data_IF_876617020880
#
_entry.id   IF_876617020880
#
_cell.length_a   1.000
_cell.length_b   1.000
_cell.length_c   1.000
_cell.angle_alpha   90.00
_cell.angle_beta   90.00
_cell.angle_gamma   90.00
#
_symmetry.space_group_name_H-M   'P 1'
#
loop_
_entity.id
_entity.type
_entity.pdbx_description
1 polymer ?
#
# COMPACT_ATOMS: atom_id res chain seq x y z
N UNK A 1 -6.09 24.02 0.30
CA UNK A 1 -6.69 22.91 -0.48
C UNK A 1 -6.07 21.67 -0.36
N UNK A 2 -6.98 20.42 0.11
CA UNK A 2 -6.77 19.34 0.44
C UNK A 2 -6.54 18.39 -0.52
N UNK A 3 -4.90 17.91 -0.47
CA UNK A 3 -4.20 17.24 -1.63
C UNK A 3 -3.57 15.77 -1.44
N UNK A 4 -4.52 15.18 -2.09
CA UNK A 4 -4.82 13.44 -1.81
C UNK A 4 -3.85 12.64 -2.81
N UNK A 5 -2.84 11.54 -2.14
CA UNK A 5 -2.52 10.78 -3.38
C UNK A 5 -1.46 9.99 -2.41
N UNK A 6 -1.45 8.21 -2.84
CA UNK A 6 -1.35 7.24 -1.73
C UNK A 6 -1.30 6.34 -2.53
N UNK A 7 -0.22 4.88 -2.36
CA UNK A 7 -0.31 3.56 -2.62
C UNK A 7 0.21 2.82 -1.46
N UNK A 8 -0.01 1.13 -1.02
CA UNK A 8 -0.64 0.24 -0.12
C UNK A 8 -0.25 -0.93 -0.50
N UNK A 9 1.18 -1.64 0.27
CA UNK A 9 1.11 -3.19 0.51
C UNK A 9 0.92 -3.95 1.87
N UNK A 10 1.00 -5.56 1.64
CA UNK A 10 -0.02 -6.08 2.71
C UNK A 10 1.16 -7.07 2.79
N UNK A 11 1.14 -8.06 3.89
CA UNK A 11 1.91 -8.99 4.10
C UNK A 11 0.97 -9.84 5.59
N UNK A 12 1.19 -10.98 4.89
CA UNK A 12 0.17 -11.84 5.51
C UNK A 12 1.27 -12.93 6.66
N UNK A 13 0.99 -13.39 7.82
CA UNK A 13 1.50 -14.41 8.29
C UNK A 13 0.58 -15.65 8.07
N UNK A 14 1.81 -16.49 7.44
CA UNK A 14 1.28 -17.80 6.98
C UNK A 14 1.73 -19.11 8.30
N UNK A 15 0.18 -19.05 8.85
CA UNK A 15 0.66 -20.20 9.83
C UNK A 15 0.88 -21.68 9.13
N UNK A 16 1.78 -22.01 8.92
CA UNK A 16 1.94 -23.96 8.91
C UNK A 16 1.59 -24.48 9.68
N UNK A 17 0.81 -25.07 9.75
CA UNK A 17 0.43 -26.17 10.19
C UNK A 17 0.08 -26.35 12.11
N UNK A 18 -1.03 -26.60 12.37
CA UNK A 18 -1.62 -27.20 13.24
C UNK A 18 -3.05 -27.21 12.74
N UNK A 19 -4.57 -28.60 12.70
CA UNK A 19 -5.25 -28.34 12.28
C UNK A 19 -6.01 -27.09 12.44
N UNK A 20 -6.42 -26.69 11.53
CA UNK A 20 -7.11 -24.64 11.69
C UNK A 20 -7.67 -24.69 12.83
N UNK A 21 -6.96 -24.69 14.04
CA UNK A 21 -8.04 -23.97 15.10
C UNK A 21 -8.98 -22.58 14.78
N UNK A 22 -9.66 -21.95 14.71
CA UNK A 22 -10.15 -20.81 14.23
C UNK A 22 -9.57 -19.80 14.68
N UNK A 23 -8.69 -19.90 16.09
CA UNK A 23 -8.37 -18.61 16.55
C UNK A 23 -7.22 -17.74 16.00
N UNK A 24 -6.76 -18.53 14.88
CA UNK A 24 -5.80 -17.14 14.50
C UNK A 24 -6.22 -16.31 13.17
N UNK A 25 -6.48 -15.00 14.35
CA UNK A 25 -6.51 -13.80 13.20
C UNK A 25 -5.59 -13.68 12.57
N UNK A 26 -5.26 -13.25 11.27
CA UNK A 26 -4.63 -12.61 10.16
C UNK A 26 -4.11 -11.30 11.47
N UNK A 27 -2.87 -11.37 10.75
CA UNK A 27 -2.13 -10.10 11.51
C UNK A 27 -2.41 -8.48 10.61
N UNK A 28 -3.21 -8.57 9.79
CA UNK A 28 -3.70 -7.62 9.10
C UNK A 28 -2.49 -6.28 8.93
N UNK A 29 -1.24 -6.80 8.27
CA UNK A 29 -0.12 -6.23 8.37
C UNK A 29 -0.64 -5.65 6.63
N UNK A 30 -0.14 -4.42 6.63
CA UNK A 30 -0.38 -3.91 5.30
C UNK A 30 0.83 -3.02 4.69
N UNK A 31 1.57 -3.00 3.37
CA UNK A 31 2.41 -2.37 3.04
C UNK A 31 2.24 -1.25 1.59
N UNK A 32 2.70 -0.04 1.48
CA UNK A 32 2.45 0.75 0.70
C UNK A 32 3.27 1.34 -0.07
N UNK A 33 3.25 1.99 -1.48
CA UNK A 33 3.45 3.26 -1.66
C UNK A 33 2.92 4.28 -1.21
N UNK A 34 3.49 5.24 -0.15
CA UNK A 34 2.77 6.30 0.23
C UNK A 34 2.06 7.63 -1.20
N UNK A 35 3.51 7.51 -1.83
CA UNK A 35 3.90 9.14 -3.00
C UNK A 35 4.50 8.32 -3.74
N UNK A 36 4.92 9.14 -4.79
CA UNK A 36 6.13 8.95 -6.06
C UNK A 36 6.62 10.43 -5.79
N UNK A 37 7.77 10.45 -6.13
CA UNK A 37 8.70 11.63 -6.48
C UNK A 37 8.32 12.07 -8.23
N UNK A 38 8.72 13.56 -8.34
CA UNK A 38 8.90 13.98 -8.95
C UNK A 38 7.64 14.80 -9.88
N UNK A 39 7.20 15.27 -11.11
CA UNK A 39 6.45 16.02 -11.73
C UNK A 39 5.40 15.10 -12.04
N UNK A 40 3.72 15.15 -11.81
CA UNK A 40 3.05 13.89 -12.17
C UNK A 40 1.47 14.98 -12.00
N UNK A 41 0.48 14.58 -13.12
CA UNK A 41 -0.90 14.96 -12.67
C UNK A 41 -1.81 13.90 -12.81
N UNK A 42 -2.47 14.46 -11.26
CA UNK A 42 -3.46 13.34 -10.86
C UNK A 42 -4.49 12.98 -11.81
N UNK A 43 -5.46 11.63 -11.06
CA UNK A 43 -6.82 11.95 -11.91
C UNK A 43 -7.58 13.12 -11.74
N UNK A 44 -7.54 13.92 -10.97
CA UNK A 44 -8.52 14.88 -10.88
C UNK A 44 -8.02 16.28 -11.76
N UNK A 45 -6.56 16.15 -12.17
CA UNK A 45 -5.87 17.01 -13.21
C UNK A 45 -5.48 18.00 -12.43
N UNK A 46 -5.26 17.79 -11.13
CA UNK A 46 -4.35 18.64 -10.20
C UNK A 46 -2.99 18.48 -10.71
N UNK A 47 -1.88 18.95 -10.52
CA UNK A 47 -0.37 18.91 -10.66
C UNK A 47 0.32 18.83 -9.77
N UNK A 48 1.30 18.16 -9.29
CA UNK A 48 2.12 17.56 -8.01
C UNK A 48 3.47 17.22 -8.84
N UNK A 49 4.39 18.01 -7.38
CA UNK A 49 5.60 17.69 -7.93
C UNK A 49 5.98 17.41 -6.14
N UNK A 50 6.29 16.22 -6.08
CA UNK A 50 7.22 15.92 -4.37
C UNK A 50 8.30 15.67 -4.54
N UNK A 51 9.18 16.17 -3.61
CA UNK A 51 10.48 15.56 -3.69
C UNK A 51 10.51 15.13 -2.10
N UNK A 52 11.47 14.10 -1.67
CA UNK A 52 11.97 13.52 -0.35
C UNK A 52 11.67 14.92 0.65
N UNK A 53 12.64 15.97 0.06
CA UNK A 53 13.14 16.90 1.32
C UNK A 53 11.90 17.95 1.64
N UNK A 54 10.78 17.86 1.37
CA UNK A 54 9.39 18.56 1.87
C UNK A 54 8.69 17.73 2.25
N UNK A 55 9.21 16.16 2.89
CA UNK A 55 8.45 15.49 4.22
C UNK A 55 9.51 14.84 4.95
N UNK A 56 10.90 15.11 5.03
CA UNK A 56 11.97 13.98 5.82
C UNK A 56 11.84 15.24 7.01
N UNK A 57 11.70 16.48 7.37
CA UNK A 57 11.14 16.74 8.97
C UNK A 57 10.15 15.95 9.36
N UNK A 58 8.82 15.65 8.44
CA UNK A 58 7.60 15.12 9.53
C UNK A 58 7.49 13.63 9.33
N UNK A 59 8.93 12.80 8.46
CA UNK A 59 9.26 11.51 8.34
C UNK A 59 10.34 11.39 10.00
N UNK A 60 11.00 11.86 9.85
CA UNK A 60 11.79 12.20 11.36
C UNK A 60 11.21 12.17 12.96
N UNK A 61 10.24 13.17 12.74
CA UNK A 61 9.14 13.40 14.27
C UNK A 61 8.29 12.43 13.75
N UNK A 62 8.04 11.82 12.99
CA UNK A 62 6.82 10.72 12.95
C UNK A 62 7.50 9.51 13.52
N UNK A 63 8.39 9.44 13.46
CA UNK A 63 9.00 8.03 13.43
C UNK A 63 9.28 8.29 15.30
N UNK A 64 9.99 9.39 15.73
CA UNK A 64 10.47 9.75 16.79
C UNK A 64 9.09 9.48 17.80
N UNK A 65 8.28 10.68 17.47
CA UNK A 65 6.40 10.28 18.28
C UNK A 65 6.19 9.13 18.61
N UNK A 66 6.41 8.01 17.97
CA UNK A 66 5.82 6.83 18.33
C UNK A 66 4.06 6.89 18.26
N UNK A 67 3.76 7.52 17.09
CA UNK A 67 2.01 7.51 17.30
C UNK A 67 1.75 7.20 15.79
N UNK A 68 1.09 5.85 15.60
CA UNK A 68 0.73 5.61 14.20
C UNK A 68 -0.17 6.89 14.18
N UNK A 69 -0.07 6.51 12.36
CA UNK A 69 -1.16 7.41 11.57
C UNK A 69 -2.25 6.81 11.22
N UNK A 70 -3.74 7.68 11.06
CA UNK A 70 -4.69 6.96 11.16
C UNK A 70 -4.56 6.38 9.31
N UNK A 71 -5.32 4.88 9.05
CA UNK A 71 -5.60 4.45 8.00
C UNK A 71 -7.47 4.53 7.91
N UNK A 72 -7.63 5.21 6.78
CA UNK A 72 -9.51 5.39 6.32
C UNK A 72 -9.51 4.57 5.00
N UNK A 73 -11.05 4.41 5.26
CA UNK A 73 -11.38 3.77 3.84
C UNK A 73 -12.04 5.70 2.97
N UNK A 74 -11.09 5.50 1.70
CA UNK A 74 -11.97 6.77 0.75
C UNK A 74 -12.07 8.10 1.80
N UNK A 75 -11.07 8.37 1.92
CA UNK A 75 -10.99 9.09 3.19
C UNK A 75 -11.91 9.72 3.92
N UNK A 76 -12.80 8.90 4.60
CA UNK A 76 -13.79 9.17 5.38
C UNK A 76 -13.03 9.36 6.89
N UNK A 77 -12.54 10.54 7.28
CA UNK A 77 -11.96 11.15 8.46
C UNK A 77 -12.96 11.22 9.17
N UNK A 78 -14.02 11.08 9.27
CA UNK A 78 -15.54 11.46 10.26
C UNK A 78 -15.61 9.91 10.58
N UNK A 79 -15.25 9.22 9.96
CA UNK A 79 -15.78 7.84 10.51
C UNK A 79 -14.53 7.00 10.86
N UNK A 80 -14.50 5.77 11.75
CA UNK A 80 -13.83 5.40 12.63
C UNK A 80 -12.43 4.95 11.68
N UNK A 81 -11.33 4.70 11.59
CA UNK A 81 -10.14 4.56 11.54
C UNK A 81 -10.34 2.52 10.84
N UNK A 82 -10.25 2.58 9.76
CA UNK A 82 -10.18 1.39 9.53
C UNK A 82 -7.98 0.13 9.85
N UNK A 83 -7.52 1.09 9.78
CA UNK A 83 -5.85 0.40 10.69
C UNK A 83 -5.23 1.63 10.99
N UNK A 84 -3.82 1.30 11.11
CA UNK A 84 -2.77 2.09 10.69
C UNK A 84 -1.73 2.12 10.26
N UNK A 85 -0.92 3.38 10.42
CA UNK A 85 0.42 3.37 9.76
C UNK A 85 1.77 3.46 10.74
N UNK A 86 2.16 2.67 10.73
CA UNK A 86 3.30 2.46 12.25
C UNK A 86 4.59 3.31 11.37
N UNK A 87 5.56 3.06 9.80
CA UNK A 87 6.57 2.96 9.67
C UNK A 87 5.94 4.00 8.36
N UNK A 88 7.13 5.04 7.47
CA UNK A 88 7.31 5.41 6.78
C UNK A 88 8.59 5.50 6.06
N UNK A 89 9.21 5.08 5.03
CA UNK A 89 11.05 5.10 4.14
C UNK A 89 10.38 5.43 3.16
N UNK A 90 11.56 6.29 1.97
CA UNK A 90 11.54 6.51 1.12
C UNK A 90 12.77 6.09 0.66
N UNK A 91 12.44 5.51 -0.79
CA UNK A 91 13.61 5.11 -1.85
C UNK A 91 13.22 6.05 -2.86
N UNK A 92 14.29 5.58 -4.04
CA UNK A 92 14.59 6.43 -5.34
C UNK A 92 13.07 6.66 -5.66
N UNK A 93 11.83 5.73 -5.56
CA UNK A 93 10.64 6.38 -6.58
C UNK A 93 9.84 6.61 -5.91
N UNK A 94 9.90 6.79 -4.43
CA UNK A 94 9.00 7.43 -3.44
C UNK A 94 9.02 6.97 -2.17
N UNK A 95 7.53 7.40 -1.45
CA UNK A 95 7.65 6.92 0.10
C UNK A 95 6.59 5.79 0.59
N UNK A 96 7.29 4.60 0.35
CA UNK A 96 6.98 4.10 0.87
C UNK A 96 6.21 3.82 2.54
N UNK A 97 5.17 2.81 3.16
CA UNK A 97 4.32 2.91 3.90
C UNK A 97 3.93 1.57 4.31
N UNK A 98 4.42 1.46 5.98
CA UNK A 98 3.73 0.17 6.38
C UNK A 98 3.03 0.62 7.35
N UNK A 99 1.80 -0.52 8.00
CA UNK A 99 0.55 -0.45 8.81
C UNK A 99 -0.09 -2.16 8.68
N UNK A 100 -0.50 -1.77 9.26
CA UNK A 100 -2.19 -2.61 10.01
C UNK A 100 -3.57 -2.30 10.17
N UNK A 101 -4.46 -3.06 9.47
CA UNK A 101 -5.56 -2.86 9.44
C UNK A 101 -6.29 -3.58 10.99
N UNK A 102 -6.96 -3.11 11.37
CA UNK A 102 -8.03 -3.14 12.23
C UNK A 102 -8.57 -4.88 11.98
N UNK A 103 -8.30 -6.05 12.54
CA UNK A 103 -8.19 -7.55 12.32
C UNK A 103 -9.81 -7.35 13.03
N UNK A 104 -9.71 -6.98 14.49
CA UNK A 104 -11.05 -6.97 15.42
C UNK A 104 -12.19 -6.04 15.19
N UNK A 105 -12.13 -5.08 14.02
CA UNK A 105 -13.26 -4.39 13.90
C UNK A 105 -13.73 -4.46 12.30
N UNK A 106 -15.30 -4.38 12.20
CA UNK A 106 -15.80 -4.90 10.97
C UNK A 106 -15.03 -3.72 9.38
N UNK A 107 -15.07 -2.95 9.83
CA UNK A 107 -14.48 -1.77 8.99
C UNK A 107 -12.50 -2.65 8.14
N UNK A 108 -12.10 -2.84 9.22
CA UNK A 108 -10.89 -3.50 8.99
C UNK A 108 -10.85 -4.42 8.34
N UNK A 109 -11.67 -5.63 9.07
CA UNK A 109 -11.79 -6.95 8.83
C UNK A 109 -12.34 -7.22 7.33
N UNK A 110 -13.54 -6.37 7.37
CA UNK A 110 -14.39 -6.42 5.47
C UNK A 110 -13.09 -6.00 4.46
N UNK A 111 -12.62 -4.51 4.83
CA UNK A 111 -11.70 -4.81 3.72
C UNK A 111 -10.40 -5.25 3.68
N UNK A 112 -9.71 -6.17 4.21
CA UNK A 112 -8.95 -7.19 4.50
C UNK A 112 -9.54 -8.27 3.73
N UNK A 113 -10.99 -8.80 3.89
CA UNK A 113 -11.17 -9.80 2.98
C UNK A 113 -11.09 -9.42 1.78
N UNK A 114 -12.35 -8.40 1.34
CA UNK A 114 -12.15 -7.91 0.07
C UNK A 114 -10.37 -7.61 -0.58
N UNK A 115 -9.74 -7.22 -0.20
CA UNK A 115 -7.91 -6.96 -0.46
C UNK A 115 -7.70 -8.83 -0.70
N UNK A 116 -8.25 -9.81 -0.03
CA UNK A 116 -7.66 -11.26 -0.26
C UNK A 116 -8.48 -11.54 -1.74
N UNK A 117 -9.93 -11.52 -1.84
CA UNK A 117 -10.63 -11.93 -2.53
C UNK A 117 -10.81 -11.43 -3.65
N UNK A 118 -10.27 -10.13 -3.85
CA UNK A 118 -10.05 -9.53 -4.72
C UNK A 118 -9.11 -8.31 -5.00
N UNK A 119 -7.62 -8.75 -4.93
CA UNK A 119 -6.77 -7.58 -4.91
C UNK A 119 -6.88 -6.30 -5.68
N UNK A 120 -7.46 -6.56 -6.78
CA UNK A 120 -7.15 -5.49 -7.59
C UNK A 120 -8.92 -4.38 -7.88
N UNK A 121 -9.85 -4.75 -6.88
CA UNK A 121 -10.86 -4.10 -6.49
C UNK A 121 -10.53 -2.63 -5.72
N UNK A 122 -9.69 -2.64 -4.64
CA UNK A 122 -8.92 -1.31 -4.23
C UNK A 122 -7.96 -1.29 -5.08
N UNK A 123 -8.12 0.22 -6.11
CA UNK A 123 -7.00 0.71 -6.86
C UNK A 123 -5.68 0.93 -5.89
N UNK A 124 -5.84 1.40 -5.04
CA UNK A 124 -4.62 1.79 -3.93
C UNK A 124 -5.09 2.10 -2.89
N UNK A 125 -4.23 3.59 -2.70
CA UNK A 125 -4.58 4.28 -1.38
C UNK A 125 -4.33 6.29 -2.10
N UNK A 126 -4.52 6.74 -1.06
CA UNK A 126 -4.74 8.09 -1.02
C UNK A 126 -4.32 9.16 0.46
N UNK A 127 -3.42 10.22 -0.04
CA UNK A 127 -2.53 10.37 1.29
C UNK A 127 -3.54 12.04 1.28
N UNK A 128 -4.14 12.05 2.45
CA UNK A 128 -4.08 13.71 3.17
C UNK A 128 -2.88 13.98 3.46
N UNK A 129 -2.50 14.43 2.62
CA UNK A 129 -0.82 15.74 2.38
C UNK A 129 -1.69 16.63 3.20
N UNK A 130 -0.86 18.26 3.81
CA UNK A 130 -0.48 19.40 4.31
C UNK A 130 0.65 19.76 3.81
N UNK A 131 0.66 20.91 3.52
CA UNK A 131 1.87 21.91 3.07
C UNK A 131 1.86 23.34 4.38
N UNK A 132 2.66 23.23 5.12
CA UNK A 132 3.30 24.29 5.99
C UNK A 132 3.98 25.36 4.87
N UNK A 133 4.79 24.71 4.24
CA UNK A 133 5.31 25.69 3.04
C UNK A 133 5.79 24.98 1.94
N UNK A 134 4.99 26.05 0.60
CA UNK A 134 5.42 25.25 -0.51
C UNK A 134 5.70 25.94 -1.64
N UNK A 135 5.98 25.87 -2.79
CA UNK A 135 5.97 26.24 -3.97
C UNK A 135 5.81 26.48 -5.05
N UNK A 136 5.38 26.96 -6.58
CA UNK A 136 5.04 26.53 -7.67
C UNK A 136 6.45 26.22 -8.49
N UNK A 137 6.06 24.75 -9.34
CA UNK A 137 7.05 24.73 -9.69
C UNK A 137 7.12 24.47 -11.24
N UNK A 138 7.84 24.10 -12.13
CA UNK A 138 7.92 23.44 -13.73
C UNK A 138 7.82 21.92 -13.52
N UNK A 139 8.03 21.05 -14.44
CA UNK A 139 7.82 19.76 -14.33
C UNK A 139 8.95 19.34 -14.42
N UNK A 140 10.32 20.07 -14.14
CA UNK A 140 11.77 19.81 -14.13
C UNK A 140 12.07 20.16 -12.41
N UNK A 141 11.28 20.61 -12.02
CA UNK A 141 11.22 21.35 -10.57
C UNK A 141 11.75 22.70 -10.31
N UNK A 142 11.95 23.90 -11.46
CA UNK A 142 12.75 24.90 -11.35
C UNK A 142 11.56 25.90 -10.78
N UNK A 143 11.38 26.97 -9.97
CA UNK A 143 10.84 27.76 -9.00
C UNK A 143 10.08 28.51 -10.52
N UNK A 144 8.34 28.49 -10.19
CA UNK A 144 7.51 29.41 -11.50
C UNK A 144 7.05 30.35 -10.58
N UNK A 145 7.66 31.98 -10.97
CA UNK A 145 6.48 33.22 -10.01
C UNK A 145 5.51 33.71 -10.54
N UNK A 146 5.41 35.19 -10.19
CA UNK A 146 4.37 36.11 -11.15
C UNK A 146 4.90 36.77 -12.17
N UNK A 147 6.39 36.48 -12.17
CA UNK A 147 7.18 36.75 -13.29
C UNK A 147 7.69 36.18 -14.86
N UNK A 148 7.22 34.51 -14.21
CA UNK A 148 7.62 33.71 -15.58
C UNK A 148 6.42 34.12 -16.36
N UNK A 149 6.77 33.26 -18.11
CA UNK A 149 5.59 33.40 -18.48
C UNK A 149 4.29 32.59 -18.17
N UNK A 150 3.43 33.43 -18.77
CA UNK A 150 2.10 32.54 -18.36
C UNK A 150 1.84 31.44 -18.49
N UNK A 151 2.06 30.64 -19.54
CA UNK A 151 2.17 29.24 -19.90
C UNK A 151 2.84 28.74 -18.92
N UNK A 152 3.69 29.09 -18.41
CA UNK A 152 4.27 28.50 -17.36
C UNK A 152 3.57 28.40 -15.70
N UNK A 153 3.24 29.16 -15.42
CA UNK A 153 2.17 29.49 -14.40
C UNK A 153 0.90 28.72 -14.65
N UNK A 154 0.60 28.54 -16.09
CA UNK A 154 -0.71 27.79 -15.90
C UNK A 154 -0.40 26.35 -15.92
N UNK A 155 0.59 25.82 -16.50
CA UNK A 155 1.28 24.63 -16.78
C UNK A 155 2.08 23.96 -15.06
N UNK A 156 2.13 24.90 -14.10
CA UNK A 156 3.02 24.76 -12.78
C UNK A 156 2.24 23.38 -12.00
N UNK A 157 3.40 23.02 -11.19
CA UNK A 157 3.15 21.97 -10.52
C UNK A 157 3.17 22.29 -8.79
N UNK A 158 2.18 22.31 -8.38
CA UNK A 158 2.49 21.93 -6.16
C UNK A 158 3.42 21.75 -5.90
N UNK A 159 4.43 21.60 -5.17
CA UNK A 159 6.06 21.17 -4.57
C UNK A 159 5.32 21.59 -2.93
N UNK A 160 5.10 20.61 -2.48
CA UNK A 160 5.20 20.56 -1.03
C UNK A 160 6.82 21.27 -0.55
N UNK A 161 7.69 21.93 -0.31
CA UNK A 161 8.57 22.38 0.44
C UNK A 161 8.85 21.62 1.70
N UNK A 162 8.07 21.87 2.12
CA UNK A 162 7.62 21.31 3.91
C UNK A 162 6.12 21.14 4.37
N UNK A 163 6.12 20.36 4.75
CA UNK A 163 4.51 19.58 4.75
C UNK A 163 4.91 18.03 5.34
N UNK A 164 3.43 17.32 5.30
CA UNK A 164 3.08 15.96 5.76
C UNK A 164 2.07 15.29 5.74
N UNK A 165 1.42 14.35 6.02
CA UNK A 165 0.63 13.46 5.87
C UNK A 165 0.19 13.96 7.39
N UNK A 166 -1.70 13.99 6.75
CA UNK A 166 -2.99 13.75 8.20
C UNK A 166 -3.16 12.25 8.47
N UNK A 167 -3.36 11.38 7.10
CA UNK A 167 -4.04 10.16 6.96
C UNK A 167 -3.25 9.23 5.91
N UNK A 168 -3.75 8.42 5.71
CA UNK A 168 -3.52 7.61 5.21
C UNK A 168 -4.57 6.65 4.58
N UNK A 169 -5.17 6.80 3.18
CA UNK A 169 -6.55 6.11 3.00
C UNK A 169 -7.03 5.12 2.00
N UNK A 170 -6.66 3.82 2.13
CA UNK A 170 -7.37 2.73 1.06
C UNK A 170 -8.41 3.28 0.75
N UNK A 171 -8.08 2.98 -1.21
CA UNK A 171 -9.86 3.91 -2.10
C UNK A 171 -9.18 2.76 -3.17
N UNK A 172 -10.77 3.29 -4.18
CA UNK A 172 -11.03 2.46 -4.83
C UNK A 172 -10.19 3.17 -6.12
N UNK A 173 -10.46 4.51 -6.16
CA UNK A 173 -9.56 4.75 -7.13
C UNK A 173 -8.52 6.33 -6.76
N UNK A 174 -7.30 5.72 -6.94
CA UNK A 174 -6.64 6.75 -6.49
C UNK A 174 -5.74 7.80 -7.37
N UNK A 175 -5.63 8.81 -6.63
CA UNK A 175 -5.34 10.32 -7.47
C UNK A 175 -4.60 10.00 -8.45
N UNK A 176 -3.05 9.49 -7.81
CA UNK A 176 -2.03 8.64 -8.19
C UNK A 176 -1.77 7.61 -8.65
N UNK A 177 -2.16 7.38 -10.12
CA UNK A 177 -2.33 6.06 -10.95
C UNK A 177 -1.14 4.99 -10.58
N UNK A 178 0.20 5.73 -9.81
CA UNK A 178 1.16 4.71 -9.71
C UNK A 178 1.02 4.43 -7.97
N UNK A 179 0.36 4.92 -7.54
CA UNK A 179 -0.17 4.45 -5.76
C UNK A 179 -1.12 3.21 -5.74
N UNK A 180 -0.40 2.01 -5.74
CA UNK A 180 -1.12 0.69 -5.98
C UNK A 180 -0.61 -0.20 -4.57
N UNK A 181 -1.50 -0.88 -4.58
CA UNK A 181 -1.34 -2.30 -3.31
C UNK A 181 -0.31 -2.95 -3.72
N UNK A 182 1.29 -3.22 -3.19
CA UNK A 182 1.69 -4.01 -3.93
C UNK A 182 1.77 -5.50 -2.96
N UNK A 183 1.64 -5.97 -1.85
CA UNK A 183 1.70 -6.78 -1.13
C UNK A 183 0.68 -6.89 -0.22
N UNK A 184 -0.07 -7.80 0.42
CA UNK A 184 -1.07 -8.22 0.93
C UNK A 184 -0.50 -9.51 1.52
N UNK A 185 0.39 -9.47 2.86
CA UNK A 185 0.76 -9.83 3.38
C UNK A 185 1.92 -11.25 2.88
N UNK A 186 1.98 -12.63 2.58
CA UNK A 186 3.41 -12.94 2.06
C UNK A 186 2.75 -13.06 0.52
N UNK A 187 1.92 -11.91 -0.12
CA UNK A 187 1.41 -12.35 -1.47
C UNK A 187 1.75 -11.03 -1.92
N UNK A 188 1.89 -11.12 -3.61
CA UNK A 188 2.57 -9.66 -4.39
C UNK A 188 0.95 -9.61 -4.52
N UNK A 189 1.11 -8.50 -5.48
CA UNK A 189 -0.12 -7.93 -6.20
C UNK A 189 -0.89 -8.35 -7.46
N UNK A 190 -0.46 -9.42 -7.53
CA UNK A 190 -0.53 -10.64 -8.31
C UNK A 190 -1.02 -11.80 -7.82
N UNK A 191 -1.29 -12.10 -6.73
CA UNK A 191 -1.71 -13.15 -5.61
C UNK A 191 -0.42 -13.74 -5.27
N UNK A 192 0.18 -13.59 -6.06
CA UNK A 192 1.75 -14.83 -5.44
C UNK A 192 2.36 -15.05 -5.17
N UNK A 193 2.10 -16.00 -4.05
CA UNK A 193 3.65 -16.10 -2.57
C UNK A 193 5.02 -16.01 -2.86
N UNK A 194 5.42 -14.74 -1.88
CA UNK A 194 6.75 -14.37 -1.87
C UNK A 194 7.37 -15.27 -0.94
N UNK A 195 8.21 -16.12 -1.06
CA UNK A 195 8.78 -17.00 -0.70
C UNK A 195 9.40 -16.56 1.23
N UNK A 196 10.40 -15.24 0.79
CA UNK A 196 11.26 -14.64 1.06
C UNK A 196 10.49 -13.81 2.26
N UNK A 197 9.26 -13.35 2.48
CA UNK A 197 8.62 -12.93 2.89
C UNK A 197 7.88 -13.80 3.83
N UNK A 198 7.34 -14.90 3.78
CA UNK A 198 7.08 -15.81 4.11
C UNK A 198 7.92 -16.51 5.15
N UNK A 199 9.68 -16.89 5.06
CA UNK A 199 10.85 -17.35 5.57
C UNK A 199 10.94 -15.96 6.54
N UNK A 200 11.13 -14.70 6.39
CA UNK A 200 10.83 -14.10 7.17
C UNK A 200 9.94 -13.94 8.38
N UNK A 201 8.88 -13.62 7.97
CA UNK A 201 8.07 -14.05 9.31
C UNK A 201 7.72 -15.28 10.18
N UNK A 202 7.90 -16.13 9.72
CA UNK A 202 7.91 -17.34 10.17
C UNK A 202 9.15 -17.48 11.00
N UNK A 203 10.67 -16.41 10.78
CA UNK A 203 11.30 -16.45 11.34
C UNK A 203 11.39 -15.29 12.91
N UNK A 204 10.33 -14.72 12.16
CA UNK A 204 10.03 -13.49 13.38
C UNK A 204 9.39 -13.86 14.24
N UNK A 205 8.55 -14.87 14.13
CA UNK A 205 7.74 -15.76 15.04
C UNK A 205 8.60 -16.70 15.76
N UNK A 206 9.72 -16.62 15.96
CA UNK A 206 10.42 -17.77 16.07
C UNK A 206 11.05 -18.91 15.99
N UNK A 207 10.60 -19.24 14.76
CA UNK A 207 11.10 -20.28 14.20
C UNK A 207 11.96 -20.24 13.48
N UNK A 208 13.25 -21.33 13.48
CA UNK A 208 14.45 -21.69 12.80
C UNK A 208 14.36 -21.38 11.44
N UNK A 209 15.64 -20.68 11.41
CA UNK A 209 15.76 -20.00 9.82
C UNK A 209 15.71 -21.77 8.92
N UNK A 210 16.29 -22.84 9.63
CA UNK A 210 15.91 -23.87 8.84
C UNK A 210 14.82 -24.58 8.61
N UNK A 211 14.24 -24.52 9.46
CA UNK A 211 12.54 -25.27 9.66
C UNK A 211 12.00 -23.68 9.07
N UNK A 212 12.02 -22.40 9.02
CA UNK A 212 11.48 -21.19 8.24
C UNK A 212 11.83 -21.77 6.56
N UNK A 213 12.70 -21.93 6.32
CA UNK A 213 13.00 -22.30 4.63
C UNK A 213 12.28 -23.42 4.45
N UNK A 214 12.53 -24.67 4.87
CA UNK A 214 11.41 -25.87 4.78
C UNK A 214 10.39 -25.29 4.84
N UNK A 215 10.00 -25.51 5.41
CA UNK A 215 8.21 -24.88 5.67
C UNK A 215 7.97 -24.22 4.46
N UNK A 216 8.52 -23.36 4.26
CA UNK A 216 7.93 -22.32 2.81
C UNK A 216 7.91 -22.86 1.62
N UNK A 217 9.08 -23.79 1.38
CA UNK A 217 9.06 -24.53 0.47
C UNK A 217 8.02 -25.60 0.34
N UNK A 218 7.76 -26.26 1.52
CA UNK A 218 6.62 -27.16 1.15
C UNK A 218 5.28 -26.46 1.08
N UNK A 219 5.08 -25.14 1.34
CA UNK A 219 4.02 -24.23 1.17
C UNK A 219 3.34 -23.95 0.00
N UNK A 220 4.88 -23.86 -0.96
CA UNK A 220 4.52 -23.42 -2.16
C UNK A 220 4.44 -24.50 -2.81
N UNK A 221 4.72 -25.98 -2.76
CA UNK A 221 4.47 -26.54 -3.57
C UNK A 221 3.07 -27.32 -3.02
N UNK A 222 2.51 -27.29 -2.04
CA UNK A 222 1.14 -27.39 -1.52
C UNK A 222 0.02 -26.31 -2.33
N UNK A 223 0.38 -25.15 -2.34
CA UNK A 223 0.16 -24.36 -3.73
C UNK A 223 -0.03 -24.59 -4.75
N UNK A 224 1.09 -24.45 -5.34
CA UNK A 224 1.15 -25.25 -7.15
C UNK A 224 0.18 -26.65 -7.60
N UNK A 225 0.41 -27.93 -6.45
CA UNK A 225 -0.65 -28.73 -6.34
C UNK A 225 -1.77 -28.28 -6.80
N UNK A 226 -2.72 -27.33 -5.65
CA UNK A 226 -3.84 -27.08 -5.83
C UNK A 226 -4.43 -26.16 -6.83
N UNK A 227 -3.01 -25.06 -7.47
CA UNK A 227 -3.54 -24.15 -8.40
C UNK A 227 -3.47 -25.30 -10.15
N UNK A 228 -2.65 -26.41 -10.00
CA UNK A 228 -2.56 -27.60 -11.24
C UNK A 228 -4.18 -28.20 -11.02
N UNK A 229 -4.36 -28.55 -10.14
CA UNK A 229 -5.73 -29.30 -9.56
C UNK A 229 -7.07 -28.47 -10.43
N UNK A 230 -6.91 -27.25 -9.99
CA UNK A 230 -8.00 -26.35 -10.42
C UNK A 230 -7.78 -26.12 -12.21
N UNK A 231 -6.82 -25.81 -12.37
CA UNK A 231 -6.39 -25.61 -13.89
C UNK A 231 -7.12 -27.12 -14.57
N UNK A 232 -6.91 -28.11 -14.18
CA UNK A 232 -7.52 -29.46 -14.64
C UNK A 232 -8.59 -29.50 -14.11
N UNK A 233 -9.61 -28.87 -13.38
CA UNK A 233 -11.11 -29.08 -13.04
C UNK A 233 -11.62 -28.20 -14.29
N UNK A 234 -10.99 -27.15 -14.34
CA UNK A 234 -11.68 -25.81 -15.39
C UNK A 234 -11.74 -26.45 -16.61
N UNK A 235 -10.14 -27.17 -17.14
CA UNK A 235 -10.14 -27.62 -18.46
C UNK A 235 -11.56 -28.73 -18.86
N UNK A 236 -11.85 -29.75 -17.50
CA UNK A 236 -12.71 -30.55 -18.20
C UNK A 236 -14.02 -29.86 -17.95
N UNK A 237 -14.38 -29.13 -17.20
CA UNK A 237 -15.61 -28.31 -17.50
C UNK A 237 -16.00 -27.55 -18.51
N UNK A 238 -15.21 -26.94 -19.53
CA UNK A 238 -15.09 -26.64 -20.71
C UNK A 238 -15.08 -27.50 -21.51
N UNK A 239 -14.12 -28.64 -21.41
CA UNK A 239 -14.77 -29.93 -22.24
C UNK A 239 -16.22 -30.92 -22.40
N UNK A 240 -16.94 -29.97 -21.42
CA UNK A 240 -18.51 -30.86 -21.10
C UNK A 240 -19.22 -29.59 -21.45
N UNK A 241 -18.95 -28.45 -21.81
CA UNK A 241 -19.93 -27.48 -22.10
C UNK A 241 -20.05 -27.23 -24.00
N UNK A 242 -18.97 -27.95 -24.59
CA UNK A 242 -19.02 -28.07 -25.46
C UNK A 242 -19.57 -28.98 -26.67
N UNK A 243 -20.12 -30.14 -25.97
CA UNK A 243 -21.13 -30.71 -26.71
C UNK A 243 -22.78 -30.64 -26.60
#
# INVERSE_FOLDING_TARGET
>A
LSMKNLTLVCEAQVQLGKDADESTNPSGVIEATATTWGAREGADGRKFFYKPEGFAQWADEFSKSGKPLPMFLNHNDMGMPIGEWSEFMFDEKGMNAKGRLYMNTVGGSDVYSILKESPMMFGGVSVGAYADEYAMVDADGNEVDENSPMKDVMDSYFQITKGGFREVSVVMYPNNPEANISRLECFDAEGHLDLRVLEKHLRDSGVSKKDATTASSIFKRVLEQRDSAKKVEVARSEEHTSE
#
